data_IF_143326476816
#
_entry.id   IF_143326476816
#
_cell.length_a   1.000
_cell.length_b   1.000
_cell.length_c   1.000
_cell.angle_alpha   90.00
_cell.angle_beta   90.00
_cell.angle_gamma   90.00
#
_symmetry.space_group_name_H-M   'P 1'
#
loop_
_entity.id
_entity.type
_entity.pdbx_description
1 polymer ?
#
# COMPACT_ATOMS: atom_id res chain seq x y z
N UNK A 1 -16.46 -9.91 13.15
CA UNK A 1 -15.51 -9.51 13.42
C UNK A 1 -14.10 -9.98 12.37
N UNK A 2 -13.60 -9.16 12.06
CA UNK A 2 -12.49 -9.58 11.01
C UNK A 2 -11.26 -10.22 11.50
N UNK A 3 -9.91 -10.65 11.18
CA UNK A 3 -9.16 -11.11 12.29
C UNK A 3 -8.25 -9.74 12.56
N UNK A 4 -8.18 -8.60 11.89
CA UNK A 4 -7.64 -7.67 11.75
C UNK A 4 -8.72 -6.75 12.87
N UNK A 5 -9.81 -6.56 12.67
CA UNK A 5 -10.31 -5.52 14.08
C UNK A 5 -10.27 -6.41 14.96
N UNK A 6 -10.06 -7.66 15.33
CA UNK A 6 -9.97 -7.99 16.27
C UNK A 6 -8.61 -7.66 17.04
N UNK A 7 -7.75 -7.97 16.37
CA UNK A 7 -6.19 -7.34 16.70
C UNK A 7 -5.73 -5.97 16.84
N UNK A 8 -6.70 -5.38 16.10
CA UNK A 8 -6.57 -4.19 16.48
C UNK A 8 -7.20 -3.71 18.06
N UNK A 9 -8.22 -3.78 17.89
CA UNK A 9 -9.01 -4.38 19.69
C UNK A 9 -7.93 -4.64 20.40
N UNK A 10 -6.94 -5.75 20.48
CA UNK A 10 -6.35 -6.07 21.24
C UNK A 10 -4.92 -5.03 21.57
N UNK A 11 -4.33 -4.32 20.49
CA UNK A 11 -3.56 -3.79 20.12
C UNK A 11 -3.71 -2.35 20.87
N UNK A 12 -5.02 -1.82 20.37
CA UNK A 12 -5.35 -1.02 21.05
C UNK A 12 -5.06 -0.12 23.08
N UNK A 13 -4.76 0.83 23.29
CA UNK A 13 -3.72 1.01 24.03
C UNK A 13 -5.37 1.45 24.79
N UNK A 14 -5.78 0.94 26.11
CA UNK A 14 -7.00 1.63 26.85
C UNK A 14 -6.14 2.31 28.52
N UNK A 15 -6.76 3.84 28.70
CA UNK A 15 -6.30 4.16 30.05
C UNK A 15 -7.24 3.52 31.02
N UNK A 16 -6.64 2.65 31.61
CA UNK A 16 -7.28 2.11 32.95
C UNK A 16 -6.95 0.30 32.95
N UNK A 17 -6.74 -0.37 31.44
CA UNK A 17 -6.50 -1.56 31.57
C UNK A 17 -4.88 -2.04 31.50
N UNK A 18 -4.32 -2.38 32.58
CA UNK A 18 -2.92 -2.73 32.12
C UNK A 18 -2.85 -3.96 31.27
N UNK A 19 -2.81 -4.00 29.61
CA UNK A 19 -2.73 -4.82 29.12
C UNK A 19 -1.39 -5.55 28.64
N UNK A 20 -1.71 -6.72 29.64
CA UNK A 20 0.09 -7.64 30.13
C UNK A 20 0.63 -7.67 28.20
N UNK A 21 -0.26 -7.80 26.89
CA UNK A 21 0.31 -7.95 25.98
C UNK A 21 0.73 -6.84 25.69
N UNK A 22 0.12 -5.58 25.42
CA UNK A 22 1.46 -3.96 25.52
C UNK A 22 2.83 -4.27 26.33
N UNK A 23 2.58 -4.80 27.34
CA UNK A 23 4.29 -4.54 27.96
C UNK A 23 5.30 -5.79 27.69
N UNK A 24 5.15 -6.76 26.85
CA UNK A 24 5.73 -7.72 26.80
C UNK A 24 7.19 -7.24 25.47
N UNK A 25 7.24 -6.10 25.55
CA UNK A 25 8.19 -5.70 24.56
C UNK A 25 8.50 -6.40 23.10
N UNK A 26 9.71 -6.94 23.35
CA UNK A 26 9.91 -7.67 21.78
C UNK A 26 8.74 -8.92 21.80
N UNK A 27 8.23 -9.59 22.63
CA UNK A 27 6.93 -10.68 22.32
C UNK A 27 5.66 -9.79 21.57
N UNK A 28 5.60 -8.51 22.51
CA UNK A 28 4.29 -8.20 21.31
C UNK A 28 4.55 -7.65 20.18
N UNK A 29 5.83 -7.46 19.81
CA UNK A 29 6.48 -7.31 18.39
C UNK A 29 6.06 -9.05 17.70
N UNK A 30 6.51 -9.89 18.09
CA UNK A 30 6.58 -11.05 17.59
C UNK A 30 4.92 -11.60 17.73
N UNK A 31 4.01 -11.44 18.25
CA UNK A 31 2.82 -11.26 18.08
C UNK A 31 2.12 -10.38 17.14
N UNK A 32 3.00 -9.30 16.77
CA UNK A 32 2.41 -7.95 15.49
C UNK A 32 2.41 -9.02 14.64
N UNK A 33 3.60 -9.32 14.42
CA UNK A 33 4.25 -10.38 12.91
C UNK A 33 3.23 -11.32 12.86
N UNK A 34 3.22 -11.94 13.92
CA UNK A 34 2.67 -13.39 13.68
C UNK A 34 0.96 -12.98 13.40
N UNK A 35 0.26 -12.30 13.59
CA UNK A 35 -1.35 -11.24 13.71
C UNK A 35 -0.88 -10.63 12.16
N UNK A 36 -0.19 -10.17 11.53
CA UNK A 36 -0.06 -9.97 10.50
C UNK A 36 0.24 -10.86 9.10
N UNK A 37 1.00 -11.81 9.61
CA UNK A 37 1.62 -12.73 8.51
C UNK A 37 -0.05 -13.91 8.27
N UNK A 38 -1.06 -13.59 9.46
CA UNK A 38 -2.30 -14.69 9.13
C UNK A 38 -3.01 -13.41 8.73
N UNK A 39 -3.30 -12.22 9.21
CA UNK A 39 -4.20 -11.57 8.27
C UNK A 39 -3.40 -11.61 6.56
N UNK A 40 -2.44 -11.90 6.07
CA UNK A 40 -2.05 -11.39 4.84
C UNK A 40 -2.10 -12.85 4.23
N UNK A 41 -1.82 -13.95 4.77
CA UNK A 41 -2.09 -15.52 4.12
C UNK A 41 -3.85 -15.21 4.03
N UNK A 42 -4.61 -14.70 5.13
CA UNK A 42 -6.11 -14.71 4.60
C UNK A 42 -6.46 -14.36 3.22
N UNK A 43 -5.82 -12.96 3.36
CA UNK A 43 -5.60 -12.09 2.01
C UNK A 43 -5.54 -12.69 1.07
N UNK A 44 -4.37 -13.40 0.87
CA UNK A 44 -3.95 -14.04 -0.10
C UNK A 44 -4.83 -15.42 -0.60
N UNK A 45 -5.40 -15.84 0.58
CA UNK A 45 -6.45 -17.55 0.01
C UNK A 45 -7.46 -16.67 -0.53
N UNK A 46 -8.28 -15.40 -0.02
CA UNK A 46 -8.92 -14.56 -0.90
C UNK A 46 -8.95 -14.35 -2.00
N UNK A 47 -7.72 -14.21 -2.55
CA UNK A 47 -6.98 -13.90 -3.92
C UNK A 47 -7.22 -14.91 -4.92
N UNK A 48 -6.54 -16.29 -3.99
CA UNK A 48 -6.78 -17.14 -4.82
C UNK A 48 -8.03 -18.10 -4.86
N UNK A 49 -9.19 -17.37 -4.03
CA UNK A 49 -10.50 -18.33 -4.23
C UNK A 49 -11.00 -17.42 -5.25
N UNK A 50 -10.77 -16.06 -5.71
CA UNK A 50 -11.87 -15.11 -6.51
C UNK A 50 -10.59 -14.53 -7.76
N UNK A 51 -9.96 -15.64 -7.97
CA UNK A 51 -9.32 -15.46 -9.21
C UNK A 51 -9.46 -14.87 -10.82
N UNK A 52 -10.95 -15.56 -10.95
CA UNK A 52 -11.58 -15.23 -11.86
C UNK A 52 -11.81 -13.24 -12.42
N UNK A 53 -12.29 -12.73 -11.08
CA UNK A 53 -12.18 -11.60 -10.80
C UNK A 53 -11.49 -10.51 -11.19
N UNK A 54 -10.08 -11.10 -10.44
CA UNK A 54 -9.07 -10.58 -10.80
C UNK A 54 -8.70 -10.53 -12.44
N UNK A 55 -8.41 -11.62 -12.68
CA UNK A 55 -8.26 -11.80 -14.08
C UNK A 55 -9.09 -11.05 -15.07
N UNK A 56 -10.35 -10.76 -15.00
CA UNK A 56 -11.55 -10.32 -15.43
C UNK A 56 -11.00 -8.77 -15.15
N UNK A 57 -10.65 -8.10 -14.61
CA UNK A 57 -10.51 -6.63 -13.52
C UNK A 57 -8.81 -6.41 -14.78
N UNK A 58 -8.35 -6.92 -15.04
CA UNK A 58 -6.76 -7.22 -15.52
C UNK A 58 -6.83 -6.79 -16.95
N UNK A 59 -8.06 -7.72 -17.30
CA UNK A 59 -8.68 -7.45 -19.00
C UNK A 59 -9.22 -6.56 -19.28
N UNK A 60 -10.07 -5.97 -18.40
CA UNK A 60 -10.73 -4.88 -18.95
C UNK A 60 -10.10 -3.96 -18.44
N UNK A 61 -8.67 -3.33 -17.82
CA UNK A 61 -8.30 -2.77 -17.43
C UNK A 61 -6.97 -2.45 -19.09
N UNK A 62 -6.66 -3.18 -19.71
CA UNK A 62 -5.83 -3.54 -20.64
C UNK A 62 -6.69 -2.99 -21.70
N UNK A 63 -8.02 -3.31 -22.18
CA UNK A 63 -8.90 -2.97 -23.39
C UNK A 63 -9.29 -1.52 -23.10
N UNK A 64 -9.17 -0.99 -21.48
CA UNK A 64 -9.64 0.21 -21.92
C UNK A 64 -8.49 1.65 -22.09
N UNK A 65 -7.28 0.94 -21.47
CA UNK A 65 -6.14 1.25 -21.94
C UNK A 65 -5.83 1.96 -23.08
N UNK A 66 -5.65 0.62 -23.95
CA UNK A 66 -6.06 0.92 -24.93
C UNK A 66 -7.09 1.72 -26.49
N UNK A 67 -8.22 0.88 -25.51
CA UNK A 67 -9.48 2.46 -26.15
C UNK A 67 -9.17 4.04 -26.00
N UNK A 68 -8.59 4.06 -24.44
CA UNK A 68 -8.33 5.24 -24.42
C UNK A 68 -7.17 6.03 -25.25
N UNK A 69 -5.91 5.19 -25.15
CA UNK A 69 -4.82 5.23 -26.68
C UNK A 69 -5.36 5.42 -28.05
N UNK A 70 -6.44 4.56 -28.07
CA UNK A 70 -7.12 4.64 -30.03
C UNK A 70 -7.41 5.98 -29.74
N UNK A 71 -8.59 6.23 -28.66
CA UNK A 71 -9.59 7.60 -28.56
C UNK A 71 -8.73 8.88 -29.02
N UNK A 72 -7.54 8.68 -27.67
CA UNK A 72 -6.59 9.84 -27.94
C UNK A 72 -6.17 9.93 -29.52
N UNK A 73 -5.58 8.71 -30.36
CA UNK A 73 -4.89 9.33 -31.80
C UNK A 73 -6.56 9.21 -32.07
N UNK A 74 -7.73 8.86 -32.70
CA UNK A 74 -8.38 9.16 -33.75
C UNK A 74 -9.18 10.35 -33.00
N UNK A 75 -9.11 11.51 -32.27
CA UNK A 75 -8.68 12.46 -32.43
C UNK A 75 -8.30 13.59 -33.84
N UNK A 76 -8.40 12.76 -34.56
CA UNK A 76 -7.55 12.97 -35.95
C UNK A 76 -7.33 12.10 -37.28
N UNK A 77 -7.85 10.52 -37.28
CA UNK A 77 -7.75 9.99 -38.54
C UNK A 77 -9.88 9.14 -38.32
N UNK A 78 -10.11 9.11 -39.55
CA UNK A 78 -11.19 8.16 -39.90
C UNK A 78 -11.46 6.92 -38.86
N UNK A 79 -12.69 6.61 -38.44
CA UNK A 79 -12.62 4.93 -38.25
C UNK A 79 -12.77 4.36 -39.49
N UNK A 80 -12.28 3.52 -39.55
CA UNK A 80 -12.02 2.04 -40.69
C UNK A 80 -11.44 1.29 -40.08
N UNK A 81 -11.28 0.56 -39.30
CA UNK A 81 -10.96 -0.83 -39.15
C UNK A 81 -11.24 -1.91 -37.86
N UNK A 82 -11.52 -3.42 -38.49
CA UNK A 82 -12.47 -3.86 -37.89
C UNK A 82 -11.95 -4.36 -37.23
N UNK A 83 -13.23 -4.98 -35.96
CA UNK A 83 -12.87 -5.65 -34.96
C UNK A 83 -11.35 -6.40 -34.52
N UNK A 84 -11.22 -5.42 -33.72
CA UNK A 84 -9.73 -6.00 -32.43
C UNK A 84 -10.51 -7.20 -32.12
N UNK A 85 -10.53 -8.48 -31.81
CA UNK A 85 -10.79 -8.97 -30.86
C UNK A 85 -9.35 -8.86 -30.06
N UNK A 86 -9.10 -7.92 -29.36
CA UNK A 86 -8.34 -8.16 -27.99
C UNK A 86 -7.94 -9.55 -27.53
N UNK A 87 -7.18 -10.51 -28.45
CA UNK A 87 -6.57 -11.71 -28.18
C UNK A 87 -5.73 -11.50 -26.57
N UNK A 88 -6.08 -12.44 -25.19
CA UNK A 88 -5.40 -12.51 -24.21
C UNK A 88 -3.80 -12.72 -25.10
N UNK A 89 -3.05 -11.56 -24.85
CA UNK A 89 -1.56 -11.38 -24.81
C UNK A 89 -0.82 -13.79 -24.32
N UNK A 90 -0.73 -14.00 -25.28
CA UNK A 90 -0.26 -15.62 -24.86
C UNK A 90 0.59 -15.65 -23.75
N UNK A 91 1.39 -15.04 -23.43
CA UNK A 91 1.93 -14.43 -22.14
C UNK A 91 0.95 -15.07 -20.43
N UNK A 92 0.09 -14.82 -20.65
CA UNK A 92 -1.03 -14.86 -19.79
C UNK A 92 -1.64 -16.36 -19.38
N UNK A 93 -1.53 -17.15 -20.60
CA UNK A 93 -1.67 -18.54 -21.07
C UNK A 93 -0.58 -18.67 -20.01
N UNK A 94 -0.49 -19.16 -18.38
CA UNK A 94 -0.05 -19.87 -17.77
C UNK A 94 0.23 -18.92 -16.12
N UNK A 95 0.60 -18.07 -15.86
CA UNK A 95 -0.39 -17.58 -14.45
C UNK A 95 -0.96 -17.93 -13.85
N UNK A 96 -1.19 -18.94 -13.35
CA UNK A 96 -2.26 -19.76 -12.46
C UNK A 96 -2.66 -18.35 -11.04
N UNK A 97 -1.82 -18.09 -10.67
CA UNK A 97 -2.36 -16.45 -9.71
C UNK A 97 -1.96 -15.54 -9.92
N UNK A 98 -2.56 -14.23 -9.94
CA UNK A 98 -2.57 -12.80 -10.40
C UNK A 98 -2.90 -12.21 -9.26
N UNK A 99 -1.93 -11.45 -8.96
CA UNK A 99 -1.93 -10.47 -7.36
C UNK A 99 -2.34 -9.38 -8.05
N UNK A 100 -3.38 -8.65 -7.19
CA UNK A 100 -4.10 -7.41 -7.48
C UNK A 100 -3.36 -6.82 -6.96
N UNK A 101 -2.95 -4.94 -7.56
CA UNK A 101 -2.16 -4.00 -7.30
C UNK A 101 -2.52 -3.61 -6.03
N UNK A 102 -3.00 -4.21 -5.20
CA UNK A 102 -3.46 -3.74 -3.68
C UNK A 102 -2.52 -5.33 -2.80
N UNK A 103 -1.80 -5.69 -3.75
CA UNK A 103 -0.84 -6.55 -2.44
C UNK A 103 0.76 -5.74 -2.63
N UNK A 104 0.64 -5.59 -1.41
CA UNK A 104 1.71 -4.45 -1.07
C UNK A 104 3.40 -4.82 -1.32
N UNK A 105 3.93 -4.89 -2.05
CA UNK A 105 5.32 -5.65 -2.60
C UNK A 105 5.35 -6.24 -3.55
N UNK A 106 4.59 -6.64 -4.48
CA UNK A 106 4.30 -7.08 -5.77
C UNK A 106 4.69 -6.63 -7.34
N UNK A 107 5.07 -7.08 -8.08
CA UNK A 107 5.48 -6.59 -9.03
C UNK A 107 4.00 -5.30 -9.56
N UNK A 108 2.94 -5.81 -9.17
CA UNK A 108 1.92 -5.07 -9.83
C UNK A 108 1.95 -3.94 -9.21
N UNK A 109 2.03 -3.80 -7.91
CA UNK A 109 2.03 -2.78 -6.88
C UNK A 109 3.26 -1.82 -7.27
N UNK A 110 4.38 -2.18 -7.72
CA UNK A 110 5.25 -1.56 -8.08
C UNK A 110 5.27 -0.75 -9.34
N UNK A 111 4.68 -1.60 -10.20
CA UNK A 111 4.03 -1.18 -11.78
C UNK A 111 3.04 0.07 -11.48
N UNK A 112 2.16 -0.09 -10.85
CA UNK A 112 1.46 0.74 -10.61
C UNK A 112 1.53 2.19 -9.84
N UNK A 113 2.71 2.21 -8.45
CA UNK A 113 3.21 3.07 -8.04
C UNK A 113 4.42 3.96 -9.29
N UNK A 114 4.58 3.29 -9.59
CA UNK A 114 5.52 3.96 -10.90
C UNK A 114 4.59 4.64 -11.36
N UNK A 115 3.62 4.49 -12.20
CA UNK A 115 3.00 4.68 -13.29
C UNK A 115 1.97 5.68 -12.29
N UNK A 116 2.20 5.64 -11.05
CA UNK A 116 1.38 7.27 -10.22
C UNK A 116 2.39 7.94 -10.15
N UNK A 117 3.59 8.02 -9.80
CA UNK A 117 4.92 8.72 -9.70
C UNK A 117 5.28 9.00 -11.26
N UNK A 118 5.10 8.61 -12.34
CA UNK A 118 5.24 9.24 -13.68
C UNK A 118 4.34 10.27 -13.85
N UNK A 119 2.94 10.17 -13.33
CA UNK A 119 2.08 11.29 -13.98
C UNK A 119 2.04 12.15 -13.19
N UNK A 120 2.72 12.15 -12.02
CA UNK A 120 2.96 13.05 -11.21
C UNK A 120 3.99 13.76 -11.80
N UNK A 121 4.98 13.40 -11.61
CA UNK A 121 6.26 14.18 -12.62
C UNK A 121 5.91 14.33 -13.91
N UNK A 122 4.69 14.14 -14.72
CA UNK A 122 4.39 14.84 -15.86
C UNK A 122 3.52 16.37 -15.67
N UNK A 123 2.48 16.11 -14.36
CA UNK A 123 1.77 17.55 -14.18
C UNK A 123 3.08 18.30 -13.36
N UNK A 124 3.81 17.90 -12.78
CA UNK A 124 4.39 18.93 -11.61
C UNK A 124 5.52 19.11 -12.10
N UNK A 125 6.29 18.56 -12.78
CA UNK A 125 7.90 18.04 -13.18
C UNK A 125 8.73 17.27 -12.38
N UNK A 126 9.20 17.18 -12.98
CA UNK A 126 11.06 16.11 -11.93
C UNK A 126 11.51 16.82 -10.42
N UNK A 127 11.20 15.94 -9.66
CA UNK A 127 11.60 16.41 -8.15
C UNK A 127 12.85 17.42 -7.87
N UNK A 128 12.76 17.96 -7.62
CA UNK A 128 14.34 19.36 -7.45
C UNK A 128 14.82 19.61 -6.23
N UNK A 129 14.18 18.79 -4.94
CA UNK A 129 14.27 18.54 -3.36
C UNK A 129 14.16 17.43 -2.83
N UNK A 130 15.34 16.79 -2.35
CA UNK A 130 15.64 15.37 -1.28
C UNK A 130 15.50 16.05 0.10
N UNK A 131 14.21 15.81 0.86
CA UNK A 131 14.54 16.46 2.52
C UNK A 131 14.88 14.98 3.22
N UNK A 132 16.24 14.91 3.69
CA UNK A 132 16.69 13.90 4.76
C UNK A 132 15.81 14.18 5.94
N UNK A 133 15.47 13.56 6.66
CA UNK A 133 14.54 14.10 8.38
C UNK A 133 15.07 12.63 8.86
N UNK A 134 15.70 13.14 9.93
CA UNK A 134 16.39 11.93 11.22
C UNK A 134 15.26 12.76 12.86
N UNK A 135 14.74 11.31 12.91
CA UNK A 135 14.15 11.47 14.78
C UNK A 135 14.96 10.78 15.47
N UNK A 136 15.24 12.29 16.52
CA UNK A 136 15.84 11.55 17.44
C UNK A 136 14.88 10.74 18.20
N UNK A 137 15.38 10.32 18.98
CA UNK A 137 14.72 9.06 20.40
C UNK A 137 14.23 9.83 20.91
N UNK A 138 12.21 9.56 20.79
CA UNK A 138 11.50 9.76 22.13
C UNK A 138 11.72 9.25 23.42
N UNK A 139 11.34 10.40 23.73
CA UNK A 139 11.86 10.26 25.27
C UNK A 139 10.59 10.26 26.04
N UNK A 140 9.37 10.83 25.55
CA UNK A 140 8.03 11.53 26.59
C UNK A 140 7.23 10.91 26.68
N UNK A 141 6.79 10.00 25.39
CA UNK A 141 6.08 8.62 25.37
C UNK A 141 5.77 7.25 25.80
N UNK A 142 6.89 7.03 26.00
CA UNK A 142 7.23 5.56 26.56
C UNK A 142 6.82 5.66 28.13
N UNK A 143 6.22 4.48 28.33
CA UNK A 143 6.20 4.21 29.80
C UNK A 143 7.97 3.67 30.53
N UNK A 144 7.70 4.09 31.77
CA UNK A 144 8.96 3.98 32.53
C UNK A 144 9.72 2.64 32.45
N UNK A 145 10.55 2.58 32.05
CA UNK A 145 11.38 0.99 31.59
C UNK A 145 11.81 0.68 30.32
N UNK A 146 10.69 1.22 29.26
CA UNK A 146 10.81 0.80 28.15
C UNK A 146 12.09 1.88 27.15
N UNK A 147 12.65 1.18 26.32
CA UNK A 147 13.10 1.81 25.24
C UNK A 147 12.68 2.11 23.79
N UNK A 148 13.08 2.74 23.16
CA UNK A 148 12.19 3.31 21.76
C UNK A 148 12.31 2.10 20.87
N UNK A 149 13.29 1.06 21.06
CA UNK A 149 12.70 -0.21 20.37
C UNK A 149 12.18 -1.17 20.73
N UNK A 150 10.98 -0.87 21.89
CA UNK A 150 10.09 -2.01 22.10
C UNK A 150 8.52 -1.49 21.49
N UNK A 151 8.79 -0.01 21.55
CA UNK A 151 7.59 0.48 21.16
C UNK A 151 7.57 0.68 19.28
N UNK A 152 8.06 0.23 18.34
CA UNK A 152 8.40 1.22 16.80
C UNK A 152 6.86 1.86 16.39
N UNK A 153 5.65 1.28 17.09
CA UNK A 153 4.68 2.07 16.73
C UNK A 153 4.50 3.66 17.13
N UNK A 154 5.16 3.89 18.28
CA UNK A 154 5.36 5.22 19.05
C UNK A 154 6.12 6.11 18.17
N UNK A 155 7.35 5.32 17.87
CA UNK A 155 8.20 6.04 16.71
C UNK A 155 8.16 6.39 15.93
N UNK A 156 7.12 5.89 14.99
CA UNK A 156 6.60 6.16 13.80
C UNK A 156 5.72 7.02 13.93
N UNK A 157 4.53 7.14 15.05
CA UNK A 157 3.66 7.74 15.09
C UNK A 157 4.19 9.31 15.38
N UNK A 158 5.28 9.31 16.20
CA UNK A 158 5.89 10.92 16.30
C UNK A 158 6.75 11.51 15.27
N UNK A 159 7.39 10.69 14.49
CA UNK A 159 7.91 10.68 13.01
C UNK A 159 7.08 11.57 12.63
N UNK A 160 5.88 10.49 12.11
CA UNK A 160 4.86 10.83 11.15
C UNK A 160 4.06 12.32 11.58
N UNK A 161 4.02 12.34 12.63
CA UNK A 161 3.32 13.72 13.42
C UNK A 161 4.25 15.12 13.28
N UNK A 162 6.01 15.04 13.50
CA UNK A 162 6.75 15.82 13.14
C UNK A 162 6.70 16.16 11.20
N UNK A 163 6.77 15.03 10.61
CA UNK A 163 6.90 15.20 9.07
C UNK A 163 5.26 16.00 8.93
N UNK A 164 4.24 16.01 9.14
CA UNK A 164 2.89 16.63 8.98
C UNK A 164 3.19 18.00 9.64
N UNK A 165 3.92 17.95 10.40
CA UNK A 165 4.09 19.63 11.13
C UNK A 165 5.17 20.64 9.96
N UNK A 166 6.02 20.02 9.86
CA UNK A 166 6.91 20.04 8.47
C UNK A 166 5.98 20.45 7.26
N UNK A 167 5.47 19.63 6.86
CA UNK A 167 4.85 19.91 5.38
C UNK A 167 4.03 20.87 5.65
N UNK A 168 3.36 21.04 6.51
CA UNK A 168 2.03 22.33 6.71
C UNK A 168 2.82 23.93 6.93
N UNK A 169 4.51 23.62 7.38
CA UNK A 169 5.39 24.77 6.89
C UNK A 169 5.40 25.21 5.29
N UNK A 170 5.38 24.23 4.75
CA UNK A 170 6.00 24.11 3.05
C UNK A 170 4.58 25.03 2.19
N UNK A 171 3.22 24.84 2.86
CA UNK A 171 1.80 24.96 2.45
C UNK A 171 1.74 26.18 2.41
N UNK A 172 2.83 27.37 3.15
CA UNK A 172 2.38 28.44 3.19
C UNK A 172 3.58 29.52 2.54
N UNK A 173 4.64 28.34 1.82
CA UNK A 173 5.43 29.85 1.13
C UNK A 173 5.49 29.61 -0.47
#
# INVERSE_FOLDING_TARGET
MSLIEFVAYLLYDRTGDHSRLLHGGRLTQQYCVDQWSKAEQQRLRYIENNQLEFRLETIQGRTDANRHEECARLGNVNKNTSNGTIEPDANDVGRRLILSPSFTGGPRYMYQRFMNAMAIVRELGAPNRFITYTCNPIKGNLRPGQTAADHPDIVARDFMRKLKAINKGFDGS
#
